data_IF_035121177284
#
_entry.id   IF_035121177284
#
_cell.length_a   1.000
_cell.length_b   1.000
_cell.length_c   1.000
_cell.angle_alpha   90.00
_cell.angle_beta   90.00
_cell.angle_gamma   90.00
#
_symmetry.space_group_name_H-M   'P 1'
#
loop_
_entity.id
_entity.type
_entity.pdbx_description
1 polymer ?
#
# COMPACT_ATOMS: atom_id res chain seq x y z
N UNK A 1 20.84 26.18 -14.75
CA UNK A 1 20.85 24.68 -14.73
C UNK A 1 21.18 24.26 -16.28
N UNK A 2 21.14 22.63 -16.09
CA UNK A 2 21.45 21.64 -17.11
C UNK A 2 20.23 21.70 -17.65
N UNK A 3 19.83 22.26 -18.78
CA UNK A 3 18.62 21.37 -20.08
C UNK A 3 18.05 20.30 -19.56
N UNK A 4 18.39 19.03 -19.16
CA UNK A 4 18.17 17.93 -18.67
C UNK A 4 17.51 17.51 -17.41
N UNK A 5 18.39 18.85 -16.49
CA UNK A 5 18.01 18.85 -15.30
C UNK A 5 16.44 19.92 -15.03
N UNK A 6 16.65 21.25 -15.57
CA UNK A 6 15.62 22.24 -16.02
C UNK A 6 14.05 21.38 -16.37
N UNK A 7 14.16 20.46 -17.61
CA UNK A 7 13.40 19.79 -18.05
C UNK A 7 12.85 18.93 -17.27
N UNK A 8 13.51 17.94 -16.36
CA UNK A 8 12.95 17.52 -15.41
C UNK A 8 12.12 17.84 -14.26
N UNK A 9 12.68 18.72 -13.57
CA UNK A 9 12.04 19.66 -12.81
C UNK A 9 10.86 20.38 -13.28
N UNK A 10 10.74 20.54 -14.08
CA UNK A 10 9.33 21.04 -14.69
C UNK A 10 8.31 20.07 -15.00
N UNK A 11 8.78 19.08 -15.37
CA UNK A 11 7.80 17.58 -15.55
C UNK A 11 7.87 17.03 -14.20
N UNK A 12 8.16 17.49 -13.20
CA UNK A 12 7.97 16.94 -11.81
C UNK A 12 6.48 17.55 -11.20
N UNK A 13 6.01 18.97 -12.04
CA UNK A 13 5.36 20.05 -11.40
C UNK A 13 4.12 19.29 -11.87
N UNK A 14 3.86 18.25 -13.19
CA UNK A 14 2.75 17.98 -13.66
C UNK A 14 2.59 15.83 -13.49
N UNK A 15 2.27 15.92 -12.60
CA UNK A 15 2.28 14.64 -12.36
C UNK A 15 1.29 13.17 -13.07
N UNK A 16 0.33 14.42 -13.36
CA UNK A 16 -0.67 13.11 -14.42
C UNK A 16 -0.22 13.16 -15.87
N UNK A 17 0.21 14.44 -16.25
CA UNK A 17 1.17 14.81 -17.87
C UNK A 17 3.00 12.99 -17.79
N UNK A 18 3.12 12.90 -16.58
CA UNK A 18 4.06 11.58 -16.11
C UNK A 18 3.55 10.83 -16.51
N UNK A 19 2.42 10.18 -16.01
CA UNK A 19 1.91 9.03 -16.32
C UNK A 19 0.96 8.78 -17.74
N UNK A 20 1.04 9.95 -18.32
CA UNK A 20 0.08 10.28 -19.73
C UNK A 20 1.57 9.71 -20.39
N UNK A 21 2.74 10.27 -20.10
CA UNK A 21 4.09 10.25 -20.81
C UNK A 21 4.66 9.21 -20.86
N UNK A 22 4.59 8.30 -19.63
CA UNK A 22 5.03 6.72 -19.59
C UNK A 22 3.73 5.78 -20.35
N UNK A 23 2.85 6.17 -21.10
CA UNK A 23 1.53 5.51 -21.40
C UNK A 23 1.99 5.62 -23.21
N UNK A 24 2.64 6.65 -23.06
CA UNK A 24 2.95 7.19 -24.68
C UNK A 24 1.94 7.67 -25.33
N UNK A 25 0.76 8.10 -24.76
CA UNK A 25 0.05 9.25 -25.21
C UNK A 25 -0.22 10.50 -25.94
N UNK A 26 1.10 11.41 -25.01
CA UNK A 26 1.64 12.48 -24.82
C UNK A 26 2.51 12.32 -26.09
N UNK A 27 2.43 13.47 -27.44
CA UNK A 27 3.25 13.41 -28.57
C UNK A 27 5.18 14.67 -27.77
N UNK A 28 5.76 14.45 -27.48
CA UNK A 28 6.91 15.15 -27.25
C UNK A 28 7.26 15.84 -27.56
N UNK A 29 6.74 16.66 -29.19
CA UNK A 29 7.04 17.88 -29.59
C UNK A 29 6.10 19.19 -28.96
N UNK A 30 4.88 18.40 -28.99
CA UNK A 30 3.87 19.29 -28.25
C UNK A 30 4.32 20.11 -27.18
N UNK A 31 4.48 18.58 -26.28
CA UNK A 31 4.61 19.04 -24.76
C UNK A 31 6.24 19.93 -24.52
N UNK A 32 7.75 19.51 -25.52
CA UNK A 32 8.61 20.80 -25.24
C UNK A 32 8.15 22.31 -25.86
N UNK A 33 7.17 22.44 -26.76
CA UNK A 33 7.39 23.60 -26.78
C UNK A 33 5.78 24.70 -25.53
N UNK A 34 5.30 23.24 -25.24
CA UNK A 34 4.11 23.75 -23.75
C UNK A 34 4.90 24.45 -22.62
N UNK A 35 5.93 23.56 -22.76
CA UNK A 35 7.07 23.65 -21.10
C UNK A 35 8.09 24.73 -21.23
N UNK A 36 8.20 25.47 -22.56
CA UNK A 36 9.78 25.55 -23.55
C UNK A 36 9.83 26.98 -22.22
N UNK A 37 8.83 27.58 -21.76
CA UNK A 37 9.02 29.07 -20.84
C UNK A 37 9.36 28.62 -19.65
N UNK A 38 8.78 27.82 -19.00
CA UNK A 38 9.18 27.28 -17.86
C UNK A 38 10.78 26.87 -17.62
N UNK A 39 11.18 25.88 -18.64
CA UNK A 39 12.51 25.58 -18.77
C UNK A 39 13.39 26.10 -19.25
N UNK A 40 12.70 27.57 -20.13
CA UNK A 40 14.12 28.51 -20.04
C UNK A 40 14.71 29.25 -19.18
N UNK A 41 12.97 29.23 -17.98
CA UNK A 41 13.22 30.41 -16.35
C UNK A 41 13.80 29.36 -15.48
N UNK A 42 13.94 28.31 -15.44
CA UNK A 42 14.64 27.06 -15.05
C UNK A 42 16.37 27.15 -15.12
N UNK A 43 16.68 26.94 -16.66
CA UNK A 43 17.79 27.25 -17.55
C UNK A 43 18.50 28.94 -17.05
N UNK A 44 17.91 29.56 -17.15
CA UNK A 44 18.70 30.80 -17.05
C UNK A 44 18.68 31.48 -18.75
N UNK A 45 18.68 30.42 -19.60
CA UNK A 45 19.02 30.96 -20.96
C UNK A 45 18.40 30.57 -22.28
N UNK A 46 18.41 31.27 -23.20
CA UNK A 46 17.91 30.13 -24.49
C UNK A 46 18.18 28.86 -24.25
N UNK A 47 17.35 27.65 -24.83
CA UNK A 47 17.70 26.51 -24.95
C UNK A 47 16.96 25.59 -26.45
N UNK A 48 17.23 25.01 -27.05
CA UNK A 48 16.65 24.41 -28.45
C UNK A 48 15.97 23.63 -27.73
N UNK A 49 14.10 23.94 -28.82
CA UNK A 49 13.47 23.30 -28.60
C UNK A 49 13.90 21.09 -28.63
N UNK A 50 14.36 21.18 -29.53
CA UNK A 50 15.00 19.75 -29.10
C UNK A 50 15.84 19.04 -28.26
N UNK A 51 16.42 19.82 -27.61
CA UNK A 51 17.31 19.83 -26.44
C UNK A 51 16.22 19.45 -25.74
N UNK A 52 14.95 20.10 -25.30
CA UNK A 52 13.90 20.11 -24.36
C UNK A 52 13.95 18.61 -24.92
N UNK A 53 13.18 18.21 -25.60
CA UNK A 53 12.55 16.85 -26.50
C UNK A 53 13.44 15.97 -26.22
N UNK A 54 14.82 15.85 -26.48
CA UNK A 54 16.01 14.69 -26.03
C UNK A 54 15.71 14.35 -24.23
N UNK A 55 15.57 15.98 -23.82
CA UNK A 55 15.58 15.81 -21.94
C UNK A 55 14.28 14.69 -21.63
N UNK A 56 13.18 14.84 -22.17
CA UNK A 56 11.98 14.74 -21.97
C UNK A 56 11.48 13.01 -22.28
N UNK A 57 12.42 12.48 -23.44
CA UNK A 57 12.71 10.98 -23.72
C UNK A 57 13.10 10.84 -23.12
N UNK A 58 14.75 10.81 -22.57
CA UNK A 58 15.52 10.31 -21.81
C UNK A 58 15.03 10.07 -20.10
N UNK A 59 13.97 11.14 -20.06
CA UNK A 59 13.08 11.03 -18.74
C UNK A 59 12.29 10.05 -18.60
N UNK A 60 10.94 9.85 -19.74
CA UNK A 60 10.31 9.27 -19.93
C UNK A 60 11.47 7.27 -20.04
N UNK A 61 12.25 7.22 -21.19
CA UNK A 61 13.28 6.08 -20.89
C UNK A 61 13.03 5.64 -19.14
N UNK A 62 13.58 6.73 -19.00
CA UNK A 62 14.82 6.33 -17.38
C UNK A 62 13.65 5.86 -16.29
N UNK A 63 12.21 6.29 -16.04
CA UNK A 63 10.88 6.31 -15.43
C UNK A 63 10.26 4.98 -15.89
N UNK A 64 10.07 4.58 -17.00
CA UNK A 64 9.99 3.13 -17.66
C UNK A 64 10.75 2.10 -17.40
N UNK A 65 11.98 2.36 -17.49
CA UNK A 65 13.08 1.48 -17.00
C UNK A 65 13.11 0.97 -15.22
N UNK A 66 12.54 2.13 -14.23
CA UNK A 66 12.96 2.22 -12.91
C UNK A 66 11.45 1.35 -12.49
N UNK A 67 10.42 1.74 -13.34
CA UNK A 67 8.86 1.23 -13.19
C UNK A 67 8.82 -0.30 -13.14
N UNK A 68 9.38 -0.96 -14.74
CA UNK A 68 9.82 -2.10 -14.87
C UNK A 68 10.32 -2.88 -13.51
N UNK A 69 11.65 -2.14 -13.02
CA UNK A 69 12.46 -2.74 -12.47
C UNK A 69 12.12 -3.04 -10.73
N UNK A 70 10.96 -1.87 -10.52
CA UNK A 70 9.99 -1.85 -9.13
C UNK A 70 9.10 -3.08 -9.28
N UNK A 71 8.33 -3.23 -10.51
CA UNK A 71 7.53 -4.17 -10.59
C UNK A 71 7.62 -5.85 -10.91
N UNK A 72 8.82 -5.61 -11.40
CA UNK A 72 9.58 -7.33 -11.19
C UNK A 72 9.91 -7.46 -9.76
N UNK A 73 10.63 -6.57 -9.12
CA UNK A 73 11.29 -6.85 -7.43
C UNK A 73 9.68 -7.22 -6.54
N UNK A 74 8.27 -6.52 -6.49
CA UNK A 74 7.21 -6.34 -6.55
C UNK A 74 6.22 -7.96 -6.30
N UNK A 75 6.63 -8.63 -7.86
CA UNK A 75 6.54 -9.61 -8.43
C UNK A 75 7.20 -10.98 -7.82
N UNK A 76 8.27 -10.48 -7.49
CA UNK A 76 9.35 -11.73 -7.42
C UNK A 76 9.15 -11.97 -5.84
N UNK A 77 9.00 -10.61 -4.92
CA UNK A 77 8.29 -11.24 -3.65
C UNK A 77 7.48 -11.74 -3.30
N UNK A 78 6.43 -11.37 -4.09
CA UNK A 78 5.05 -11.76 -3.84
C UNK A 78 5.44 -13.07 -4.15
N UNK A 79 5.94 -13.91 -5.40
CA UNK A 79 6.01 -14.98 -5.88
C UNK A 79 6.56 -15.80 -4.55
N UNK A 80 7.90 -15.54 -3.64
CA UNK A 80 8.15 -16.28 -2.52
C UNK A 80 7.32 -15.61 -1.70
N UNK A 81 5.90 -15.35 -1.37
CA UNK A 81 5.54 -15.36 -0.13
C UNK A 81 4.51 -16.55 -0.27
N UNK A 82 4.31 -16.48 1.49
CA UNK A 82 3.06 -17.66 1.40
C UNK A 82 1.60 -16.70 2.31
N UNK A 83 0.65 -17.84 2.77
CA UNK A 83 -0.17 -16.86 2.73
C UNK A 83 -1.16 -17.67 3.91
N UNK A 84 -1.45 -17.33 4.80
CA UNK A 84 -2.60 -17.91 6.16
C UNK A 84 -3.74 -17.03 5.92
N UNK A 85 -4.57 -17.68 6.09
CA UNK A 85 -6.26 -17.14 6.80
C UNK A 85 -6.17 -17.29 8.36
N UNK A 86 -6.88 -16.52 9.24
CA UNK A 86 -7.29 -16.47 10.22
C UNK A 86 -8.90 -16.13 10.59
N UNK A 87 -9.45 -16.74 11.13
CA UNK A 87 -10.71 -16.20 10.84
C UNK A 87 -11.57 -16.06 12.55
N UNK A 88 -13.02 -15.19 12.25
CA UNK A 88 -12.94 -15.28 13.85
C UNK A 88 -12.53 -14.35 14.27
N UNK A 89 -12.30 -12.97 13.64
CA UNK A 89 -11.80 -11.62 14.33
C UNK A 89 -12.71 -10.98 14.79
N UNK A 90 -12.45 -10.57 16.09
CA UNK A 90 -12.76 -9.15 16.00
C UNK A 90 -11.88 -8.09 15.99
N UNK A 91 -12.60 -6.51 15.62
CA UNK A 91 -11.93 -5.60 15.46
C UNK A 91 -12.77 -4.72 16.18
N UNK A 92 -11.85 -3.90 17.45
CA UNK A 92 -12.67 -3.26 18.65
C UNK A 92 -11.45 -1.68 18.27
N UNK A 93 -12.34 -0.32 18.16
CA UNK A 93 -11.41 0.72 18.22
C UNK A 93 -12.54 1.67 19.66
N UNK A 94 -11.10 2.27 20.45
CA UNK A 94 -11.47 2.47 21.77
C UNK A 94 -10.62 4.21 21.32
N UNK A 95 -11.47 4.87 22.46
CA UNK A 95 -10.63 6.37 22.66
C UNK A 95 -9.06 6.56 23.15
N UNK A 96 -8.63 6.92 22.78
CA UNK A 96 -7.29 7.18 23.63
C UNK A 96 -7.73 7.71 25.18
N UNK A 97 -7.38 6.52 25.78
CA UNK A 97 -7.68 6.93 27.56
C UNK A 97 -7.20 4.95 28.29
N UNK A 98 -6.49 5.74 29.16
CA UNK A 98 -5.17 5.01 29.57
C UNK A 98 -4.99 3.84 29.35
N UNK A 99 -3.70 3.28 28.15
CA UNK A 99 -2.90 2.54 27.85
C UNK A 99 -3.26 1.09 28.85
N UNK A 100 -3.73 1.40 30.36
CA UNK A 100 -3.28 0.59 31.27
C UNK A 100 -4.48 -0.87 31.30
N UNK A 101 -5.78 -0.28 31.14
CA UNK A 101 -6.62 -1.19 30.34
C UNK A 101 -6.08 -1.98 29.43
N UNK A 102 -5.90 -1.79 28.23
CA UNK A 102 -5.31 -2.17 27.03
C UNK A 102 -4.13 -3.01 27.85
N UNK A 103 -3.59 -3.21 28.42
CA UNK A 103 -2.01 -3.86 29.16
C UNK A 103 -2.92 -4.98 29.56
N UNK A 104 -3.62 -4.97 30.29
CA UNK A 104 -4.41 -5.92 31.45
C UNK A 104 -5.15 -6.58 30.77
N UNK A 105 -5.51 -6.58 29.00
CA UNK A 105 -6.23 -7.40 28.31
C UNK A 105 -5.28 -8.19 27.49
N UNK A 106 -4.07 -7.63 27.89
CA UNK A 106 -3.14 -8.75 27.02
C UNK A 106 -2.16 -9.78 27.52
N UNK A 107 -2.19 -9.46 28.82
CA UNK A 107 -1.70 -10.39 30.13
C UNK A 107 -2.83 -11.23 30.53
N UNK A 108 -4.07 -10.89 30.64
CA UNK A 108 -5.46 -11.82 30.66
C UNK A 108 -5.46 -12.68 30.31
N UNK A 109 -5.79 -12.79 28.77
CA UNK A 109 -6.23 -13.55 27.89
C UNK A 109 -5.20 -13.80 26.92
N UNK A 110 -5.51 -15.43 26.81
CA UNK A 110 -4.68 -16.07 25.85
C UNK A 110 -4.77 -16.50 24.15
N UNK A 111 -4.31 -14.71 23.49
CA UNK A 111 -4.82 -14.62 22.19
C UNK A 111 -4.22 -15.78 21.20
N UNK A 112 -4.75 -15.95 20.44
CA UNK A 112 -4.22 -16.42 19.10
C UNK A 112 -3.64 -15.53 18.32
N UNK A 113 -4.91 -14.91 17.93
CA UNK A 113 -4.72 -13.49 17.11
C UNK A 113 -4.83 -12.59 18.33
N UNK A 114 -3.54 -11.64 17.46
CA UNK A 114 -3.91 -10.08 18.82
C UNK A 114 -2.41 -9.09 17.94
N UNK A 115 -3.84 -7.82 18.05
CA UNK A 115 -2.85 -6.86 17.52
C UNK A 115 -3.03 -5.70 17.70
N UNK A 116 -2.16 -4.83 17.89
CA UNK A 116 -2.79 -3.15 18.70
C UNK A 116 -2.15 -2.17 18.19
N UNK A 117 -2.84 -1.28 17.44
CA UNK A 117 -2.49 -0.39 16.77
C UNK A 117 -3.05 1.36 17.30
N UNK A 118 -2.00 1.71 17.60
CA UNK A 118 -1.97 3.04 17.96
C UNK A 118 -2.34 4.20 17.30
N UNK A 119 -3.08 4.90 17.02
CA UNK A 119 -3.73 6.42 16.26
C UNK A 119 -3.37 7.35 17.14
N UNK A 120 -3.69 8.43 16.52
CA UNK A 120 -3.80 10.01 16.99
C UNK A 120 -4.32 9.86 18.20
N UNK A 121 -5.95 9.47 18.07
CA UNK A 121 -6.42 9.77 18.81
C UNK A 121 -7.26 8.52 19.38
N UNK A 122 -7.49 7.31 18.97
CA UNK A 122 -7.97 6.12 18.81
C UNK A 122 -6.79 4.94 18.99
N UNK A 123 -6.92 3.98 20.27
CA UNK A 123 -6.21 2.49 19.49
C UNK A 123 -7.49 1.66 18.89
N UNK A 124 -6.72 0.92 18.25
CA UNK A 124 -7.74 -0.65 17.55
C UNK A 124 -7.01 -1.59 18.10
N UNK A 125 -7.41 -2.79 17.99
CA UNK A 125 -7.30 -4.00 18.90
C UNK A 125 -8.30 -4.89 18.38
N UNK A 126 -7.25 -5.77 17.53
CA UNK A 126 -8.28 -6.75 16.60
C UNK A 126 -7.17 -8.20 17.54
N UNK A 127 -8.64 -8.96 17.28
CA UNK A 127 -8.11 -10.21 18.18
C UNK A 127 -9.32 -11.36 18.14
N UNK A 128 -9.13 -12.54 18.62
CA UNK A 128 -9.70 -13.50 18.45
C UNK A 128 -11.57 -13.36 19.14
N UNK A 129 -12.53 -12.97 17.94
CA UNK A 129 -13.80 -12.41 18.33
C UNK A 129 -14.22 -13.35 19.91
N UNK A 130 -14.18 -14.63 19.76
CA UNK A 130 -13.98 -15.19 20.85
C UNK A 130 -14.48 -14.56 22.76
N UNK A 131 -13.36 -13.66 22.56
CA UNK A 131 -12.70 -12.70 23.97
C UNK A 131 -13.53 -11.56 23.55
N UNK A 132 -14.42 -10.96 22.68
CA UNK A 132 -14.97 -9.90 22.59
C UNK A 132 -15.99 -9.31 23.71
N UNK A 133 -16.43 -10.08 24.12
CA UNK A 133 -17.64 -9.21 25.35
C UNK A 133 -16.76 -9.86 26.88
N UNK A 134 -15.70 -10.28 26.77
CA UNK A 134 -15.09 -9.83 27.90
C UNK A 134 -14.23 -8.49 27.92
N UNK A 135 -13.20 -8.29 26.53
CA UNK A 135 -13.09 -7.38 25.89
C UNK A 135 -13.55 -5.99 26.41
N UNK A 136 -14.29 -5.87 25.64
CA UNK A 136 -15.87 -4.83 25.47
C UNK A 136 -16.25 -4.57 27.51
N UNK A 137 -16.28 -5.61 28.40
CA UNK A 137 -16.51 -5.63 29.89
C UNK A 137 -15.08 -5.07 30.30
N UNK A 138 -14.27 -5.41 30.27
CA UNK A 138 -12.80 -4.70 30.29
C UNK A 138 -12.35 -3.08 30.25
N UNK A 139 -12.69 -2.66 29.18
CA UNK A 139 -12.57 -1.80 28.51
C UNK A 139 -13.83 -0.55 28.98
N UNK A 140 -14.98 -1.30 29.50
CA UNK A 140 -16.01 -0.33 29.35
C UNK A 140 -16.71 -0.27 28.15
N UNK A 141 -17.84 0.31 28.21
CA UNK A 141 -18.43 0.29 26.86
C UNK A 141 -18.68 1.86 25.93
N UNK A 142 -18.52 2.65 27.41
CA UNK A 142 -18.46 4.39 26.77
C UNK A 142 -16.99 4.97 26.40
N UNK A 143 -16.03 4.04 26.53
CA UNK A 143 -14.81 4.40 25.59
C UNK A 143 -14.84 3.42 24.64
N UNK A 144 -16.14 2.88 23.61
CA UNK A 144 -15.74 2.37 22.83
C UNK A 144 -16.51 3.09 21.29
N UNK A 145 -15.79 3.37 20.51
CA UNK A 145 -15.52 3.83 19.09
C UNK A 145 -16.61 3.14 18.27
N UNK A 146 -15.60 2.29 18.11
CA UNK A 146 -16.58 1.13 16.98
C UNK A 146 -16.11 -0.85 17.40
N UNK A 147 -17.15 -1.00 17.11
CA UNK A 147 -16.98 -2.73 17.17
C UNK A 147 -17.52 -3.33 15.23
N UNK A 148 -16.21 -3.78 15.06
CA UNK A 148 -16.31 -5.13 13.99
C UNK A 148 -16.07 -6.41 14.52
N UNK A 149 -17.65 -7.24 14.24
CA UNK A 149 -17.83 -8.68 14.30
C UNK A 149 -17.44 -8.94 12.98
N UNK A 150 -17.47 -10.34 12.90
CA UNK A 150 -17.18 -11.53 11.75
C UNK A 150 -16.19 -10.98 10.46
N UNK A 151 -15.15 -10.56 11.38
CA UNK A 151 -13.55 -10.56 10.48
C UNK A 151 -12.74 -11.64 10.20
N UNK A 152 -12.08 -12.04 9.27
CA UNK A 152 -11.05 -12.78 9.19
C UNK A 152 -9.53 -11.44 8.56
N UNK A 153 -8.42 -12.37 9.17
CA UNK A 153 -6.74 -11.84 8.98
C UNK A 153 -6.46 -13.07 7.54
N UNK A 154 -6.35 -11.95 6.67
CA UNK A 154 -5.16 -12.72 5.59
C UNK A 154 -4.30 -12.41 5.67
N UNK A 155 -2.89 -12.90 6.31
CA UNK A 155 -1.59 -13.13 6.42
C UNK A 155 -0.84 -13.10 5.05
N UNK A 156 -0.06 -12.11 4.36
CA UNK A 156 0.48 -11.93 3.56
C UNK A 156 1.96 -12.45 4.30
N UNK A 157 2.96 -13.90 4.33
CA UNK A 157 4.18 -13.77 5.22
C UNK A 157 5.05 -13.40 4.08
N UNK A 158 5.84 -12.57 3.96
CA UNK A 158 7.08 -12.09 2.76
C UNK A 158 8.47 -12.41 3.03
N UNK A 159 9.36 -12.29 2.04
CA UNK A 159 10.88 -12.25 2.42
C UNK A 159 11.21 -10.59 3.37
N UNK A 160 12.27 -10.66 3.96
CA UNK A 160 12.80 -9.39 4.43
C UNK A 160 12.88 -8.34 3.18
N UNK A 161 12.72 -8.27 2.33
CA UNK A 161 12.69 -7.61 1.22
C UNK A 161 11.38 -6.95 1.29
N UNK A 162 10.27 -6.91 1.92
CA UNK A 162 9.17 -6.23 1.58
C UNK A 162 9.41 -5.02 2.55
N UNK A 163 10.15 -4.84 3.77
CA UNK A 163 10.23 -3.65 4.27
C UNK A 163 11.64 -2.53 3.94
N UNK A 164 12.02 -2.70 2.65
CA UNK A 164 12.38 -2.35 1.47
C UNK A 164 12.13 -2.03 0.23
N UNK A 165 11.13 -2.81 -0.01
CA UNK A 165 10.47 -2.89 -1.47
C UNK A 165 9.65 -2.17 -1.54
N UNK A 166 9.52 -0.65 -2.42
CA UNK A 166 8.22 -0.12 -2.45
C UNK A 166 6.74 -0.30 -3.45
N UNK A 167 5.74 -0.16 -3.08
CA UNK A 167 4.66 -0.77 -3.93
C UNK A 167 3.89 -1.96 -3.88
N UNK A 168 4.65 -2.75 -2.99
CA UNK A 168 4.24 -4.27 -2.66
C UNK A 168 2.55 -4.32 -2.00
N UNK A 169 2.38 -3.28 -1.28
CA UNK A 169 0.86 -3.35 -0.83
C UNK A 169 -0.34 -2.33 -1.68
N UNK A 170 0.72 -1.65 -2.36
CA UNK A 170 -0.48 -0.93 -3.50
C UNK A 170 -1.18 -1.54 -4.63
N UNK A 171 0.00 -2.91 -4.78
CA UNK A 171 -0.14 -4.16 -5.78
C UNK A 171 -1.04 -5.06 -5.22
N UNK A 172 -1.05 -5.49 -4.12
CA UNK A 172 -1.66 -6.19 -3.68
C UNK A 172 -3.13 -5.62 -3.31
N UNK A 173 -3.70 -4.72 -2.76
CA UNK A 173 -5.09 -3.76 -2.40
C UNK A 173 -5.80 -3.59 -4.06
N UNK A 174 -4.37 -2.88 -4.97
CA UNK A 174 -5.25 -2.97 -6.12
C UNK A 174 -5.47 -4.24 -6.51
N UNK A 175 -5.13 -5.33 -6.25
CA UNK A 175 -5.79 -6.46 -6.95
C UNK A 175 -7.31 -7.01 -6.39
N UNK A 176 -7.09 -6.59 -4.96
CA UNK A 176 -8.56 -6.92 -3.90
C UNK A 176 -9.60 -6.01 -4.52
N UNK A 177 -9.15 -5.14 -4.23
CA UNK A 177 -10.23 -3.66 -5.18
C UNK A 177 -11.15 -4.43 -6.03
N UNK A 178 -10.01 -4.57 -7.53
CA UNK A 178 -10.80 -5.37 -8.79
C UNK A 178 -11.80 -6.47 -8.46
N UNK A 179 -11.71 -7.28 -7.69
CA UNK A 179 -12.85 -7.85 -6.70
C UNK A 179 -13.53 -7.53 -5.83
N UNK A 180 -13.88 -6.13 -5.59
CA UNK A 180 -14.61 -5.73 -4.54
C UNK A 180 -14.45 -5.70 -3.41
N UNK A 181 -13.36 -6.12 -3.04
CA UNK A 181 -13.14 -6.86 -1.37
C UNK A 181 -12.79 -5.26 -0.83
N UNK A 182 -13.70 -4.83 0.36
CA UNK A 182 -13.12 -4.29 1.63
C UNK A 182 -12.12 -4.43 2.19
N UNK A 183 -11.64 -3.26 2.82
CA UNK A 183 -10.19 -4.05 3.76
C UNK A 183 -10.63 -3.12 5.10
N UNK A 184 -10.84 -3.82 5.72
CA UNK A 184 -11.41 -3.03 7.07
C UNK A 184 -9.99 -2.86 8.08
N UNK A 185 -8.84 -3.57 7.75
CA UNK A 185 -7.82 -3.12 8.70
C UNK A 185 -6.45 -3.52 7.88
N UNK A 186 -5.23 -2.76 7.44
CA UNK A 186 -3.59 -3.23 7.50
C UNK A 186 -3.18 -2.78 8.28
N UNK A 187 -2.52 -4.00 8.48
CA UNK A 187 -1.25 -3.76 9.88
C UNK A 187 -0.29 -4.64 9.01
N UNK A 188 1.43 -4.10 9.18
CA UNK A 188 2.41 -3.90 8.42
C UNK A 188 3.36 -4.26 9.81
N UNK A 189 3.84 -5.73 10.10
CA UNK A 189 4.29 -6.22 11.49
C UNK A 189 6.09 -6.82 11.00
N UNK A 190 7.04 -6.24 10.40
CA UNK A 190 8.22 -7.18 10.18
C UNK A 190 8.00 -7.46 8.31
N UNK A 191 7.94 -8.52 8.63
CA UNK A 191 7.71 -9.83 7.36
C UNK A 191 6.05 -9.46 6.61
N UNK A 192 5.45 -9.48 7.55
CA UNK A 192 3.98 -10.15 7.70
C UNK A 192 2.64 -8.63 7.16
N UNK A 193 2.28 -8.98 5.99
CA UNK A 193 1.07 -7.84 5.68
C UNK A 193 -0.30 -8.84 6.23
N UNK A 194 -0.58 -7.98 7.22
CA UNK A 194 -2.20 -8.67 7.71
C UNK A 194 -3.42 -7.66 6.83
N UNK A 195 -3.95 -8.51 5.73
CA UNK A 195 -5.37 -7.71 5.60
C UNK A 195 -6.48 -8.23 6.57
N UNK A 196 -7.25 -7.58 6.70
CA UNK A 196 -8.58 -7.61 7.34
C UNK A 196 -9.54 -7.33 6.86
N UNK A 197 -10.72 -8.79 6.76
CA UNK A 197 -12.09 -8.30 5.48
C UNK A 197 -13.24 -8.79 6.47
N UNK A 198 -14.04 -8.58 6.26
CA UNK A 198 -15.52 -9.21 6.25
C UNK A 198 -15.23 -10.74 5.98
N UNK A 199 -15.49 -11.13 6.90
CA UNK A 199 -15.64 -13.13 6.85
C UNK A 199 -15.83 -13.54 5.62
N UNK A 200 -17.28 -12.44 5.33
CA UNK A 200 -17.87 -12.80 3.91
C UNK A 200 -17.61 -13.05 2.88
N UNK A 201 -16.33 -12.23 2.93
CA UNK A 201 -15.37 -12.03 1.27
C UNK A 201 -13.81 -12.56 2.27
N UNK A 202 -13.66 -13.13 2.90
CA UNK A 202 -12.38 -13.80 3.11
C UNK A 202 -11.81 -14.69 2.17
N UNK A 203 -12.58 -16.08 2.11
CA UNK A 203 -12.53 -17.05 1.22
C UNK A 203 -11.91 -16.45 -0.40
N UNK A 204 -13.17 -15.38 -0.84
CA UNK A 204 -12.84 -14.69 -2.15
C UNK A 204 -11.34 -14.16 -2.38
N UNK A 205 -11.46 -13.17 -1.04
CA UNK A 205 -10.07 -12.65 -0.99
C UNK A 205 -8.43 -13.43 -0.89
N UNK A 206 -8.75 -14.91 -0.12
CA UNK A 206 -7.82 -15.66 0.36
C UNK A 206 -7.94 -16.59 -1.31
N UNK A 207 -8.59 -16.92 -1.93
CA UNK A 207 -8.28 -17.51 -3.14
C UNK A 207 -7.79 -16.86 -4.48
N UNK A 208 -8.32 -14.84 -4.61
CA UNK A 208 -7.46 -13.73 -5.65
C UNK A 208 -6.20 -14.10 -5.12
N UNK A 209 -5.54 -13.87 -3.32
CA UNK A 209 -4.42 -13.92 -3.48
C UNK A 209 -3.40 -15.47 -3.63
N UNK A 210 -4.16 -15.86 -3.42
CA UNK A 210 -3.43 -17.34 -3.31
C UNK A 210 -2.96 -17.81 -5.24
N UNK A 211 -4.36 -17.11 -6.35
CA UNK A 211 -4.05 -17.63 -7.73
C UNK A 211 -3.02 -16.56 -7.91
N UNK A 212 -2.65 -15.43 -7.68
CA UNK A 212 -1.97 -14.26 -7.74
C UNK A 212 -0.64 -14.82 -7.16
N UNK A 213 -0.15 -15.12 -6.01
CA UNK A 213 0.73 -16.16 -6.16
C UNK A 213 1.52 -17.55 -6.78
N UNK A 214 0.67 -18.21 -7.09
CA UNK A 214 0.26 -19.36 -7.89
C UNK A 214 1.07 -18.68 -9.42
N UNK A 215 0.28 -18.17 -9.99
CA UNK A 215 0.45 -17.19 -11.00
C UNK A 215 2.22 -16.57 -11.37
N UNK A 216 2.35 -15.36 -10.48
CA UNK A 216 3.61 -15.57 -10.46
C UNK A 216 5.31 -16.43 -10.22
N UNK A 217 4.53 -17.55 -9.87
CA UNK A 217 5.67 -18.74 -9.56
C UNK A 217 5.73 -19.75 -10.53
N UNK A 218 4.58 -19.16 -11.78
CA UNK A 218 4.71 -20.40 -13.22
C UNK A 218 5.82 -19.25 -14.00
N UNK A 219 5.07 -18.17 -13.78
CA UNK A 219 5.99 -17.09 -14.49
C UNK A 219 7.60 -17.10 -14.65
N UNK A 220 8.28 -18.21 -14.00
CA UNK A 220 9.94 -18.25 -13.75
C UNK A 220 10.27 -19.54 -14.70
#
# INVERSE_FOLDING_TARGET
MKTSEATRKVLERYPFVLECLKRGIINYSALARAIYDEVVEETGERVELDSIKMAIIRTVEKLRKTEKYIERQIRNLIAKSTLELKEDIAVITVKHYPLDRVSLVTKKYGFRFFQLTQGIGTITIAFDQRNLEEVIKEIGRDNIVSVLKDQSAIILVSPEEIIDTPGVIAYVTGILTRFGINITQIISCYTDTVFVVDKKLSMQAYDVLKKLISSLREEK
#
